data_IF_568427607688
#
_entry.id   IF_568427607688
#
_cell.length_a   1.000
_cell.length_b   1.000
_cell.length_c   1.000
_cell.angle_alpha   90.00
_cell.angle_beta   90.00
_cell.angle_gamma   90.00
#
_symmetry.space_group_name_H-M   'P 1'
#
loop_
_entity.id
_entity.type
_entity.pdbx_description
1 polymer ?
#
# COMPACT_ATOMS: atom_id res chain seq x y z
N UNK A 1 -5.35 -3.94 -7.91
CA UNK A 1 -5.46 -2.87 -8.03
C UNK A 1 -5.95 -2.40 -9.38
N UNK A 2 -6.74 -1.69 -9.91
CA UNK A 2 -7.69 -1.64 -11.17
C UNK A 2 -6.44 -0.78 -11.89
N UNK A 3 -6.59 -0.60 -13.14
CA UNK A 3 -5.90 0.21 -14.09
C UNK A 3 -5.31 2.00 -14.36
N UNK A 4 -6.87 2.24 -13.88
CA UNK A 4 -6.69 3.55 -13.62
C UNK A 4 -5.54 4.35 -12.27
N UNK A 5 -6.42 3.33 -11.39
CA UNK A 5 -5.24 3.67 -9.93
C UNK A 5 -3.83 3.36 -9.87
N UNK A 6 -2.96 2.10 -11.17
CA UNK A 6 -2.11 2.23 -11.71
C UNK A 6 -1.74 3.27 -12.27
N UNK A 7 -2.50 3.85 -13.21
CA UNK A 7 -2.03 4.95 -13.80
C UNK A 7 -1.64 6.09 -13.16
N UNK A 8 -2.80 6.30 -12.39
CA UNK A 8 -2.61 7.36 -11.15
C UNK A 8 -1.20 7.37 -10.67
N UNK A 9 -1.55 6.65 -9.62
CA UNK A 9 0.13 6.39 -8.75
C UNK A 9 1.48 6.27 -9.79
N UNK A 10 1.43 6.24 -11.19
CA UNK A 10 2.42 6.33 -12.03
C UNK A 10 2.86 7.89 -12.52
N UNK A 11 1.57 8.36 -12.96
CA UNK A 11 1.37 9.91 -13.42
C UNK A 11 1.63 11.12 -11.99
N UNK A 12 1.07 10.53 -10.51
CA UNK A 12 1.65 11.40 -9.45
C UNK A 12 3.38 10.99 -9.00
N UNK A 13 3.71 9.81 -9.32
CA UNK A 13 4.97 10.04 -8.91
C UNK A 13 6.22 10.22 -10.03
N UNK A 14 5.49 10.36 -11.26
CA UNK A 14 6.54 11.42 -12.43
C UNK A 14 6.52 12.49 -12.09
N UNK A 15 4.90 13.35 -11.22
CA UNK A 15 5.09 14.38 -11.12
C UNK A 15 5.67 14.87 -10.15
N UNK A 16 5.92 14.43 -9.10
CA UNK A 16 6.46 14.21 -7.74
C UNK A 16 7.03 14.24 -7.31
N UNK A 17 7.84 12.49 -7.88
CA UNK A 17 9.20 11.98 -7.39
C UNK A 17 8.94 10.95 -6.58
N UNK A 18 9.23 9.52 -6.61
CA UNK A 18 8.51 8.67 -5.72
C UNK A 18 9.20 8.93 -4.27
N UNK A 19 10.38 9.54 -3.37
CA UNK A 19 10.40 9.88 -2.62
C UNK A 19 9.49 11.01 -2.10
N UNK A 20 8.66 11.40 -2.74
CA UNK A 20 7.45 12.38 -2.03
C UNK A 20 6.25 11.70 -2.45
N UNK A 21 6.17 10.48 -2.49
CA UNK A 21 4.67 9.62 -2.62
C UNK A 21 4.59 8.55 -1.65
N UNK A 22 3.35 8.27 -0.71
CA UNK A 22 2.98 7.43 -0.16
C UNK A 22 2.15 6.68 -0.67
N UNK A 23 1.70 5.36 -0.46
CA UNK A 23 0.68 4.96 -1.05
C UNK A 23 -0.08 4.17 0.71
N UNK A 24 -1.35 4.07 0.66
CA UNK A 24 -1.94 3.58 1.63
C UNK A 24 -2.92 2.80 1.23
N UNK A 25 -3.05 1.62 1.51
CA UNK A 25 -3.97 0.55 1.10
C UNK A 25 -4.91 -0.02 2.12
N UNK A 26 -6.14 -0.31 1.46
CA UNK A 26 -6.62 -0.41 2.52
C UNK A 26 -8.07 -1.76 2.47
N UNK A 27 -7.22 -2.63 1.63
CA UNK A 27 -8.08 -4.37 1.25
C UNK A 27 -8.31 -4.94 2.26
N UNK A 28 -9.11 -5.81 1.91
CA UNK A 28 -9.58 -6.59 3.49
C UNK A 28 -8.99 -7.83 3.81
N UNK A 29 -7.98 -8.60 2.69
CA UNK A 29 -7.08 -9.65 2.81
C UNK A 29 -5.98 -9.87 2.56
N UNK A 30 -5.05 -10.39 3.09
CA UNK A 30 -3.63 -10.07 3.27
C UNK A 30 -2.96 -10.21 1.59
N UNK A 31 -3.33 -11.21 1.39
CA UNK A 31 -2.85 -11.29 -0.30
C UNK A 31 -3.12 -10.11 -1.14
N UNK A 32 -4.33 -10.17 -0.86
CA UNK A 32 -4.60 -8.60 -2.12
C UNK A 32 -4.01 -7.25 -1.36
N UNK A 33 -4.05 -6.99 0.30
CA UNK A 33 -3.01 -5.44 0.29
C UNK A 33 -1.39 -6.19 -0.44
N UNK A 34 -1.05 -7.23 -0.11
CA UNK A 34 0.07 -7.95 -0.62
C UNK A 34 0.33 -7.43 -1.92
N UNK A 35 -0.59 -8.15 -3.45
CA UNK A 35 -0.58 -7.66 -4.29
C UNK A 35 -0.59 -6.45 -4.80
N UNK A 36 -1.37 -5.79 -4.23
CA UNK A 36 -1.66 -3.96 -4.48
C UNK A 36 -0.40 -3.23 -4.21
N UNK A 37 0.01 -4.10 -2.97
CA UNK A 37 1.39 -3.31 -2.43
C UNK A 37 2.84 -3.72 -3.45
N UNK A 38 2.63 -5.09 -4.15
CA UNK A 38 3.80 -5.54 -4.96
C UNK A 38 3.79 -4.45 -6.30
N UNK A 39 2.23 -4.16 -6.68
CA UNK A 39 2.18 -3.44 -7.84
C UNK A 39 2.86 -1.94 -7.48
N UNK A 40 2.56 -1.25 -6.01
CA UNK A 40 3.41 -0.16 -6.49
C UNK A 40 4.84 0.07 -5.97
N UNK A 41 5.63 -1.24 -5.99
CA UNK A 41 7.08 -1.30 -4.95
C UNK A 41 7.52 -2.00 -6.87
N UNK A 42 7.63 -3.29 -6.87
CA UNK A 42 7.87 -3.80 -7.47
C UNK A 42 7.17 -3.82 -9.24
N UNK A 43 5.93 -3.50 -9.31
CA UNK A 43 5.81 -3.47 -10.45
C UNK A 43 4.08 -4.80 -10.22
N UNK A 44 3.52 -4.26 -11.94
CA UNK A 44 2.17 -4.80 -11.43
C UNK A 44 2.45 -6.59 -12.02
N UNK A 45 2.87 -7.59 -10.97
CA UNK A 45 3.06 -8.99 -11.57
C UNK A 45 2.19 -9.90 -12.65
N UNK A 46 1.80 -9.28 -13.09
CA UNK A 46 0.84 -10.19 -14.43
C UNK A 46 1.56 -9.63 -15.36
N UNK A 47 2.02 -8.57 -15.64
CA UNK A 47 2.73 -7.91 -16.98
C UNK A 47 2.08 -7.21 -17.62
N UNK A 48 0.68 -6.56 -17.08
CA UNK A 48 0.04 -6.07 -17.86
C UNK A 48 -0.74 -4.75 -17.29
N UNK A 49 -1.30 -3.99 -17.80
CA UNK A 49 -1.70 -2.08 -17.68
C UNK A 49 0.45 -1.24 -17.13
N UNK A 50 -0.40 -0.11 -16.25
CA UNK A 50 0.29 0.97 -16.70
C UNK A 50 1.95 0.90 -15.82
N UNK A 51 1.59 -0.46 -14.58
CA UNK A 51 2.73 -0.54 -14.26
C UNK A 51 3.44 -1.87 -14.50
N UNK A 52 3.12 -2.24 -15.14
CA UNK A 52 3.50 -3.51 -15.72
C UNK A 52 5.52 -3.68 -16.12
N UNK A 53 5.90 -3.86 -15.40
CA UNK A 53 7.76 -3.48 -15.28
C UNK A 53 8.45 -2.64 -14.83
N UNK A 54 7.27 -1.99 -13.82
CA UNK A 54 8.06 -0.45 -14.05
C UNK A 54 7.95 -0.57 -11.94
N UNK A 55 9.37 -0.41 -11.80
CA UNK A 55 9.70 -1.16 -10.09
C UNK A 55 9.66 0.74 -9.63
N UNK A 56 8.41 0.98 -9.18
CA UNK A 56 8.44 2.23 -8.51
C UNK A 56 9.62 2.38 -7.17
N UNK A 57 9.15 1.49 -6.65
CA UNK A 57 9.49 1.15 -5.09
C UNK A 57 9.16 2.66 -3.70
N UNK A 58 7.81 2.52 -4.49
CA UNK A 58 7.10 3.62 -3.45
C UNK A 58 7.09 3.18 -1.74
N UNK A 59 7.06 4.23 -1.07
CA UNK A 59 6.54 3.88 0.41
C UNK A 59 5.32 3.61 0.46
N UNK A 60 4.89 2.39 0.64
CA UNK A 60 3.43 1.58 0.90
C UNK A 60 3.11 1.03 2.11
N UNK A 61 1.79 1.29 2.83
CA UNK A 61 1.28 0.99 4.22
C UNK A 61 0.07 0.53 4.23
N UNK A 62 -0.77 -0.01 5.45
CA UNK A 62 -1.73 -0.91 5.46
C UNK A 62 -2.34 0.53 6.25
N UNK A 63 -4.03 0.71 6.25
CA UNK A 63 -4.58 1.86 7.02
C UNK A 63 -4.86 0.97 8.25
N UNK A 64 -4.40 -0.65 8.52
CA UNK A 64 -4.40 -1.13 9.95
C UNK A 64 -3.18 -1.21 10.41
N UNK A 65 -2.08 -0.55 9.92
CA UNK A 65 -0.78 -0.66 10.00
C UNK A 65 -0.65 0.07 11.29
N UNK A 66 0.13 -0.15 12.48
CA UNK A 66 0.35 1.07 13.55
C UNK A 66 1.08 1.85 13.10
N UNK A 67 1.99 2.20 12.00
CA UNK A 67 2.87 2.94 11.29
C UNK A 67 1.51 4.35 10.91
N UNK A 68 0.24 3.86 10.63
CA UNK A 68 -0.80 5.11 10.04
C UNK A 68 -1.45 5.37 11.48
N UNK A 69 -2.01 3.89 11.83
CA UNK A 69 -3.09 4.10 12.73
C UNK A 69 -2.29 5.34 13.89
N UNK A 70 -1.03 4.92 14.46
CA UNK A 70 -0.32 6.21 15.36
C UNK A 70 -0.20 8.04 15.33
N UNK A 71 -0.38 7.91 13.47
CA UNK A 71 -0.01 9.47 13.12
C UNK A 71 -0.97 9.69 12.61
N UNK A 72 -2.26 9.70 12.83
CA UNK A 72 -4.23 9.96 12.65
C UNK A 72 -4.93 10.13 13.91
N UNK A 73 -5.80 11.08 13.90
CA UNK A 73 -6.84 11.59 14.79
C UNK A 73 -7.51 9.88 15.01
N UNK A 74 -7.40 9.39 16.44
CA UNK A 74 -7.60 8.35 17.28
C UNK A 74 -8.98 8.38 16.86
N UNK A 75 -10.36 9.48 17.06
CA UNK A 75 -11.54 9.38 16.83
C UNK A 75 -12.17 9.07 15.60
N UNK A 76 -11.50 9.71 14.96
CA UNK A 76 -11.39 9.51 13.21
C UNK A 76 -11.00 8.72 13.01
N UNK A 77 -9.73 7.67 13.37
CA UNK A 77 -9.75 5.87 12.96
C UNK A 77 -10.40 5.28 13.31
N UNK A 78 -11.09 5.47 14.74
CA UNK A 78 -12.04 4.49 15.41
C UNK A 78 -13.82 4.57 14.42
N UNK A 79 -13.82 5.73 14.53
CA UNK A 79 -14.93 6.08 13.63
C UNK A 79 -15.06 5.60 12.13
N UNK A 80 -14.05 5.15 11.41
CA UNK A 80 -13.71 5.13 10.11
C UNK A 80 -13.27 3.95 9.62
N UNK A 81 -12.30 3.48 10.54
CA UNK A 81 -11.73 1.68 10.54
C UNK A 81 -11.59 0.83 11.29
N UNK A 82 -12.10 1.57 12.93
CA UNK A 82 -12.37 0.57 14.35
C UNK A 82 -13.52 -0.66 13.79
N UNK A 83 -14.31 -0.60 13.72
CA UNK A 83 -14.95 -1.48 13.11
C UNK A 83 -14.74 -2.65 12.30
N UNK A 84 -14.02 -2.12 11.23
CA UNK A 84 -13.36 -3.36 10.19
C UNK A 84 -12.12 -3.39 10.69
N UNK A 85 -10.57 -3.63 11.42
CA UNK A 85 -9.92 -3.39 12.14
C UNK A 85 -9.79 -4.69 13.18
N UNK A 86 -11.51 -4.77 13.83
CA UNK A 86 -11.83 -5.90 14.39
C UNK A 86 -12.33 -7.11 13.90
N UNK A 87 -12.59 -7.32 12.43
CA UNK A 87 -12.85 -8.43 11.88
C UNK A 87 -12.09 -8.64 10.90
N UNK A 88 -11.03 -8.02 10.38
CA UNK A 88 -9.28 -8.38 9.89
C UNK A 88 -8.93 -8.86 10.40
N UNK A 89 -7.71 -10.06 9.71
CA UNK A 89 -6.84 -10.27 10.06
C UNK A 89 -5.66 -9.73 10.31
N UNK A 90 -5.95 -8.66 10.91
CA UNK A 90 -4.64 -7.35 10.93
C UNK A 90 -2.99 -8.39 11.07
N UNK A 91 -3.05 -9.41 12.04
CA UNK A 91 -1.32 -9.57 11.99
C UNK A 91 -1.00 -9.99 10.30
N UNK A 92 -2.29 -10.95 9.89
CA UNK A 92 -1.75 -11.39 8.34
C UNK A 92 -1.47 -10.02 7.56
N UNK A 93 -2.07 -9.03 7.38
CA UNK A 93 -2.03 -7.95 6.88
C UNK A 93 -0.74 -7.34 7.19
N UNK A 94 -0.59 -7.10 8.55
CA UNK A 94 0.74 -6.44 8.42
C UNK A 94 1.77 -7.45 8.48
N UNK A 95 1.98 -8.74 8.30
CA UNK A 95 3.13 -10.00 7.74
C UNK A 95 3.79 -10.04 6.50
N UNK A 96 2.09 -9.80 5.73
CA UNK A 96 2.29 -9.64 4.25
C UNK A 96 2.73 -8.49 3.79
N UNK A 97 2.41 -7.47 3.95
CA UNK A 97 2.70 -5.86 3.92
C UNK A 97 4.23 -5.83 4.50
N UNK A 98 4.65 -6.34 5.52
CA UNK A 98 6.06 -6.48 6.08
C UNK A 98 7.11 -6.92 5.15
N UNK A 99 6.16 -8.46 4.57
CA UNK A 99 7.35 -8.77 3.05
C UNK A 99 7.65 -7.87 2.20
N UNK A 100 6.55 -7.83 1.93
CA UNK A 100 6.77 -6.92 0.57
C UNK A 100 7.38 -5.16 0.91
N UNK A 101 7.25 -4.84 1.76
CA UNK A 101 7.94 -3.23 2.15
C UNK A 101 9.73 -3.74 2.02
N UNK A 102 9.94 -4.85 2.95
CA UNK A 102 11.39 -5.26 3.35
C UNK A 102 12.23 -5.58 1.48
N UNK A 103 11.16 -6.44 0.63
CA UNK A 103 12.29 -6.60 -0.30
C UNK A 103 12.00 -5.32 -1.29
N UNK A 104 11.05 -4.77 -1.72
CA UNK A 104 10.74 -4.06 -2.75
C UNK A 104 10.81 -2.54 -2.66
N UNK A 105 10.21 -1.98 -0.98
CA UNK A 105 10.59 -0.62 -1.10
C UNK A 105 11.99 0.16 -1.02
N UNK A 106 12.16 1.13 -1.78
CA UNK A 106 13.09 2.32 -1.37
C UNK A 106 13.37 3.05 -0.67
N UNK A 107 12.17 2.94 0.16
CA UNK A 107 12.04 3.92 1.23
C UNK A 107 11.51 3.24 2.83
N UNK A 108 11.75 3.34 3.29
CA UNK A 108 11.95 2.76 4.32
C UNK A 108 12.21 3.50 6.20
N UNK A 109 11.85 4.72 5.90
CA UNK A 109 11.83 5.42 6.74
C UNK A 109 10.67 5.76 7.77
#
# INVERSE_FOLDING_TARGET
MDLENQKRVKDLTEKYSAENVVVLLGAAEAEAAGLAAETVTAGDPTFAGPLAGVQLGLRVYHAVEPQFKDEVDATVYDDQIGMMEMVLDVDGIIEEMNGIRSEYSKFND
#
